data_IF_144101453916
#
_entry.id   IF_144101453916
#
_cell.length_a   1.000
_cell.length_b   1.000
_cell.length_c   1.000
_cell.angle_alpha   90.00
_cell.angle_beta   90.00
_cell.angle_gamma   90.00
#
_symmetry.space_group_name_H-M   'P 1'
#
loop_
_entity.id
_entity.type
_entity.pdbx_description
1 polymer ?
#
# COMPACT_ATOMS: atom_id res chain seq x y z
N UNK A 1 -2.97 7.39 -12.36
CA UNK A 1 -2.61 6.99 -11.00
C UNK A 1 -2.77 7.87 -9.91
N UNK A 2 -3.15 7.79 -8.56
CA UNK A 2 -3.26 8.42 -7.58
C UNK A 2 -1.89 7.81 -6.98
N UNK A 3 -1.07 8.35 -6.13
CA UNK A 3 0.26 7.57 -5.42
C UNK A 3 0.10 8.29 -3.73
N UNK A 4 0.07 7.55 -2.98
CA UNK A 4 -0.54 8.14 -1.21
C UNK A 4 0.88 7.25 -0.37
N UNK A 5 2.04 8.40 -0.44
CA UNK A 5 2.85 7.58 0.43
C UNK A 5 2.97 7.71 1.83
N UNK A 6 3.60 6.80 2.59
CA UNK A 6 4.06 7.06 4.23
C UNK A 6 2.72 7.02 4.41
N UNK A 7 1.51 6.32 4.18
CA UNK A 7 0.49 5.60 4.72
C UNK A 7 0.63 5.41 5.90
N UNK A 8 1.50 4.92 6.07
CA UNK A 8 2.01 4.53 8.51
C UNK A 8 1.27 5.88 9.07
N UNK A 9 1.80 7.31 8.29
CA UNK A 9 1.81 8.50 8.66
C UNK A 9 0.27 8.68 9.35
N UNK A 10 -0.90 8.25 8.54
CA UNK A 10 -2.43 7.94 8.57
C UNK A 10 -2.41 7.93 10.31
N UNK A 11 -2.39 8.53 11.26
CA UNK A 11 -2.87 8.57 12.78
C UNK A 11 -4.50 8.04 12.97
N UNK A 12 -4.39 6.82 13.33
CA UNK A 12 -5.25 6.41 13.29
C UNK A 12 -5.94 6.82 14.98
N UNK A 13 -5.70 7.52 15.60
CA UNK A 13 -5.80 8.72 16.73
C UNK A 13 -6.60 9.85 16.16
N UNK A 14 -6.18 10.26 14.88
CA UNK A 14 -6.50 11.36 14.89
C UNK A 14 -8.29 11.32 13.32
N UNK A 15 -7.90 10.06 13.17
CA UNK A 15 -8.84 9.86 11.64
C UNK A 15 -9.73 9.10 12.62
N UNK A 16 -9.88 9.20 14.02
CA UNK A 16 -10.66 8.27 15.05
C UNK A 16 -11.20 7.02 15.05
N UNK A 17 -9.75 6.24 14.91
CA UNK A 17 -9.42 4.71 15.17
C UNK A 17 -9.61 4.12 14.04
N UNK A 18 -8.69 2.83 13.86
CA UNK A 18 -8.69 1.97 12.89
C UNK A 18 -9.58 2.14 11.52
N UNK A 19 -11.13 1.63 12.52
CA UNK A 19 -12.15 1.52 11.57
C UNK A 19 -12.71 2.54 10.78
N UNK A 20 -12.64 4.06 10.93
CA UNK A 20 -12.52 5.09 10.13
C UNK A 20 -11.74 5.40 9.45
N UNK A 21 -10.60 5.06 9.45
CA UNK A 21 -9.38 4.39 8.45
C UNK A 21 -10.11 3.49 7.55
N UNK A 22 -10.10 2.53 7.93
CA UNK A 22 -10.78 1.28 6.63
C UNK A 22 -12.16 1.60 6.08
N UNK A 23 -12.95 2.96 6.73
CA UNK A 23 -14.35 3.24 5.67
C UNK A 23 -14.36 4.31 4.92
N UNK A 24 -12.77 5.31 5.34
CA UNK A 24 -12.26 6.39 4.83
C UNK A 24 -11.57 5.17 3.30
N UNK A 25 -11.09 4.94 3.30
CA UNK A 25 -10.27 4.13 2.16
C UNK A 25 -11.10 3.12 1.30
N UNK A 26 -11.96 2.46 2.08
CA UNK A 26 -12.78 1.70 1.12
C UNK A 26 -13.66 3.16 0.20
N UNK A 27 -14.42 3.69 0.40
CA UNK A 27 -15.13 4.94 0.02
C UNK A 27 -13.94 5.73 -0.77
N UNK A 28 -13.01 5.79 -0.57
CA UNK A 28 -11.83 6.06 -1.41
C UNK A 28 -11.90 5.09 -2.82
N UNK A 29 -11.26 4.05 -2.65
CA UNK A 29 -11.40 2.82 -3.23
C UNK A 29 -12.22 2.88 -4.53
N UNK A 30 -12.95 2.94 -3.32
CA UNK A 30 -14.80 3.18 -4.66
C UNK A 30 -15.07 4.06 -5.48
N UNK A 31 -14.80 5.08 -5.06
CA UNK A 31 -15.58 6.60 -5.99
C UNK A 31 -14.72 7.19 -6.68
N UNK A 32 -13.26 6.95 -6.65
CA UNK A 32 -11.95 7.71 -6.92
C UNK A 32 -12.28 7.39 -8.58
N UNK A 33 -12.64 6.14 -8.78
CA UNK A 33 -12.65 5.96 -10.50
C UNK A 33 -10.76 6.01 -11.10
N UNK A 34 -10.51 5.97 -10.58
CA UNK A 34 -8.72 6.15 -10.84
C UNK A 34 -8.13 5.27 -10.50
N UNK A 35 -6.78 4.28 -10.59
CA UNK A 35 -5.85 3.62 -10.29
C UNK A 35 -5.29 4.08 -9.07
N UNK A 36 -5.02 3.62 -7.87
CA UNK A 36 -4.45 3.57 -6.49
C UNK A 36 -3.22 3.01 -5.98
N UNK A 37 -2.52 3.45 -5.69
CA UNK A 37 -1.30 3.14 -5.21
C UNK A 37 -0.54 3.48 -4.09
N UNK A 38 -0.95 2.26 -2.87
CA UNK A 38 -0.69 2.61 -1.35
C UNK A 38 1.01 2.35 -0.89
N UNK A 39 1.99 2.92 -0.43
CA UNK A 39 3.06 3.08 -0.04
C UNK A 39 3.11 3.27 1.31
N UNK A 40 3.71 2.01 2.03
CA UNK A 40 3.56 2.28 3.56
C UNK A 40 4.69 1.45 4.00
N UNK A 41 4.82 1.30 5.31
CA UNK A 41 5.92 0.62 6.07
C UNK A 41 5.21 -0.73 6.57
N UNK A 42 5.70 -1.96 6.74
CA UNK A 42 5.24 -3.20 7.64
C UNK A 42 4.92 -2.21 9.23
N UNK A 43 3.66 -2.76 10.00
CA UNK A 43 2.74 -3.72 9.66
C UNK A 43 1.75 -3.12 9.04
N UNK A 44 1.42 -1.67 8.18
CA UNK A 44 0.36 -1.22 7.43
C UNK A 44 -0.17 -2.31 6.66
N UNK A 45 0.28 -3.16 5.95
CA UNK A 45 -0.10 -4.21 5.03
C UNK A 45 -1.15 -5.72 5.75
N UNK A 46 -1.04 -5.50 7.01
CA UNK A 46 -2.25 -6.18 8.20
C UNK A 46 -3.53 -5.39 8.36
N UNK A 47 -2.82 -3.93 8.33
CA UNK A 47 -4.70 -3.03 8.57
C UNK A 47 -4.83 -2.88 6.97
N UNK A 48 -4.46 -2.82 5.90
CA UNK A 48 -4.83 -2.97 4.61
C UNK A 48 -5.64 -4.10 4.33
N UNK A 49 -4.82 -5.37 4.50
CA UNK A 49 -5.89 -6.41 4.30
C UNK A 49 -7.05 -6.47 4.99
N UNK A 50 -7.59 -5.80 6.31
CA UNK A 50 -8.92 -6.23 6.56
C UNK A 50 -9.66 -5.41 5.95
N UNK A 51 -9.61 -4.26 5.26
CA UNK A 51 -10.73 -2.85 4.95
C UNK A 51 -10.58 -3.91 3.35
N UNK A 52 -9.68 -4.43 2.94
CA UNK A 52 -9.87 -5.17 1.02
C UNK A 52 -9.99 -5.96 0.98
N UNK A 53 -10.54 -7.05 2.30
CA UNK A 53 -11.18 -8.57 1.99
C UNK A 53 -12.39 -8.86 0.91
N UNK A 54 -12.46 -7.99 0.83
CA UNK A 54 -13.62 -7.68 0.22
C UNK A 54 -13.57 -7.49 -1.48
N UNK A 55 -12.45 -6.57 -1.47
CA UNK A 55 -11.63 -6.35 -2.68
C UNK A 55 -10.59 -7.38 -3.79
N UNK A 56 -10.77 -8.38 -2.90
CA UNK A 56 -10.56 -9.77 -3.62
C UNK A 56 -10.63 -10.28 -4.85
N UNK A 57 -12.32 -9.76 -4.70
CA UNK A 57 -12.75 -9.70 -5.70
C UNK A 57 -12.75 -9.47 -7.36
N UNK A 58 -11.83 -8.03 -7.07
CA UNK A 58 -11.40 -7.75 -8.28
C UNK A 58 -9.50 -8.07 -8.32
N UNK A 59 -9.46 -9.20 -8.52
CA UNK A 59 -8.02 -10.16 -8.50
C UNK A 59 -7.87 -9.79 -10.53
N UNK A 60 -8.39 -9.27 -10.81
CA UNK A 60 -8.14 -8.82 -12.09
C UNK A 60 -7.36 -7.67 -12.00
N UNK A 61 -7.06 -6.45 -11.66
CA UNK A 61 -6.77 -5.56 -11.28
C UNK A 61 -5.33 -5.29 -11.13
N UNK A 62 -4.34 -6.38 -10.68
CA UNK A 62 -2.95 -5.96 -10.15
C UNK A 62 -2.72 -5.28 -8.49
N UNK A 63 -2.74 -6.51 -7.65
CA UNK A 63 -2.02 -6.40 -6.44
C UNK A 63 -0.34 -6.56 -6.13
N UNK A 64 0.22 -6.09 -6.26
CA UNK A 64 2.06 -6.06 -5.97
C UNK A 64 2.53 -5.68 -4.94
N UNK A 65 2.55 -7.04 -4.02
CA UNK A 65 3.53 -6.83 -3.02
C UNK A 65 4.61 -6.62 -3.33
N UNK A 66 5.65 -5.20 -2.86
CA UNK A 66 6.96 -4.97 -2.88
C UNK A 66 8.08 -5.94 -2.04
N UNK A 67 8.22 -6.94 -2.08
CA UNK A 67 9.41 -7.48 -0.88
C UNK A 67 10.28 -7.23 -0.98
N UNK A 68 11.68 -7.01 0.14
CA UNK A 68 12.86 -6.84 0.41
C UNK A 68 13.78 -7.46 -0.48
N UNK A 69 14.61 -6.55 -1.23
CA UNK A 69 15.21 -7.56 -2.61
C UNK A 69 16.36 -8.14 -1.77
N UNK A 70 16.25 -9.54 -2.27
CA UNK A 70 17.46 -10.27 -1.46
C UNK A 70 18.56 -9.85 -1.60
N UNK A 71 19.61 -10.39 -1.09
CA UNK A 71 21.25 -9.64 -0.75
C UNK A 71 21.97 -10.92 -2.34
N UNK A 72 21.13 -10.85 -3.19
CA UNK A 72 21.72 -11.62 -4.67
C UNK A 72 22.33 -10.64 -5.87
N UNK A 73 22.78 -10.94 -7.16
CA UNK A 73 23.10 -10.27 -7.99
C UNK A 73 22.29 -9.01 -8.33
N UNK A 74 20.92 -9.38 -8.35
CA UNK A 74 19.85 -8.23 -8.63
C UNK A 74 19.90 -7.05 -7.82
N UNK A 75 20.46 -7.38 -6.55
CA UNK A 75 20.77 -6.29 -5.60
C UNK A 75 21.95 -5.26 -5.97
N UNK A 76 23.05 -6.14 -5.98
CA UNK A 76 24.29 -5.65 -6.16
C UNK A 76 24.35 -4.56 -7.28
N UNK A 77 23.26 -4.78 -8.57
CA UNK A 77 23.29 -4.48 -9.71
C UNK A 77 22.45 -2.97 -9.11
N UNK A 78 21.23 -3.24 -8.58
CA UNK A 78 20.61 -2.09 -8.33
C UNK A 78 21.69 -1.34 -7.25
N UNK A 79 22.31 -1.40 -6.19
CA UNK A 79 23.26 -0.70 -5.63
C UNK A 79 24.19 0.12 -6.13
N UNK A 80 24.93 -0.65 -7.46
CA UNK A 80 25.91 -0.21 -8.11
C UNK A 80 25.17 1.08 -9.02
N UNK A 81 23.93 0.65 -9.58
CA UNK A 81 23.60 2.13 -10.45
C UNK A 81 22.91 2.89 -9.83
N UNK A 82 22.78 3.12 -8.46
CA UNK A 82 22.21 4.12 -7.48
C UNK A 82 23.67 4.80 -6.66
N UNK A 83 24.37 4.61 -7.15
CA UNK A 83 25.70 5.26 -6.15
C UNK A 83 26.45 5.59 -7.06
N UNK A 84 26.39 5.42 -8.59
CA UNK A 84 27.11 5.83 -9.79
C UNK A 84 27.64 7.48 -9.45
#
# INVERSE_FOLDING_TARGET
>A
ILVIDEMQNLNQAKAGGADRLLGFLHNLVNNLGIPILFCANPPFDVLLSLSFKSGRRAESSGYFDVELMKNDDEWKLFVDELWC
#
